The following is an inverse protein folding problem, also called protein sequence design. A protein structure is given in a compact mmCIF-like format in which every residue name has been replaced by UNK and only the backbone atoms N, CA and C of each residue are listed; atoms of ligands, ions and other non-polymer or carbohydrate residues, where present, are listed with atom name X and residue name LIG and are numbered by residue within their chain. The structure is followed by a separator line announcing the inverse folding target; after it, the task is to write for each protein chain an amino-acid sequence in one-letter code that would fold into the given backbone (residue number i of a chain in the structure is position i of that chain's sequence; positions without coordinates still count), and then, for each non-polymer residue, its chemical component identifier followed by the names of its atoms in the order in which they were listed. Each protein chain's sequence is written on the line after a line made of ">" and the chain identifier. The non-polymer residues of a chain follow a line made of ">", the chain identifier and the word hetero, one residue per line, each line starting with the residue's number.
data_IF_425259694140
#
_entry.id   IF_425259694140
#
_cell.length_a   1.000
_cell.length_b   1.000
_cell.length_c   1.000
_cell.angle_alpha   90.00
_cell.angle_beta   90.00
_cell.angle_gamma   90.00
#
_symmetry.space_group_name_H-M   'P 1'
#
loop_
_entity.id
_entity.type
_entity.pdbx_description
1 polymer ?
#
# COMPACT_ATOMS: atom_id res chain seq x y z
N UNK A 1 -12.61 33.66 20.84
CA UNK A 1 -11.34 33.21 19.23
C UNK A 1 -12.04 32.03 19.18
N UNK A 2 -12.89 32.26 17.35
CA UNK A 2 -13.02 30.91 16.60
C UNK A 2 -11.89 30.33 16.20
N UNK A 3 -12.08 28.99 16.61
CA UNK A 3 -11.07 27.91 16.10
C UNK A 3 -11.90 27.57 14.01
N UNK A 4 -10.97 27.89 13.39
CA UNK A 4 -11.35 28.11 11.81
C UNK A 4 -10.74 26.52 11.63
N UNK A 5 -11.21 25.21 12.10
CA UNK A 5 -10.26 24.02 11.57
C UNK A 5 -10.68 24.01 10.04
N UNK A 6 -9.50 23.89 8.97
CA UNK A 6 -9.68 24.09 7.67
C UNK A 6 -10.75 22.84 7.56
N UNK A 7 -12.21 23.13 6.51
CA UNK A 7 -13.12 22.54 6.02
C UNK A 7 -12.35 21.75 5.07
N UNK A 8 -11.38 20.91 5.27
CA UNK A 8 -10.90 19.95 4.08
C UNK A 8 -11.81 19.65 3.09
N UNK A 9 -11.22 20.25 2.10
CA UNK A 9 -12.38 20.08 0.93
C UNK A 9 -11.37 18.90 0.20
N UNK A 10 -11.88 17.77 0.15
CA UNK A 10 -11.18 16.55 -0.44
C UNK A 10 -11.97 16.50 -1.91
N UNK A 11 -11.44 17.02 -3.08
CA UNK A 11 -11.80 17.18 -4.34
C UNK A 11 -12.51 15.31 -4.27
N UNK A 12 -13.51 15.41 -5.14
CA UNK A 12 -14.21 13.87 -5.81
C UNK A 12 -13.17 13.30 -6.71
N UNK A 13 -12.77 13.70 -7.64
CA UNK A 13 -12.24 13.41 -8.88
C UNK A 13 -10.98 12.92 -8.11
N UNK A 14 -10.21 12.98 -7.45
CA UNK A 14 -9.12 12.45 -6.41
C UNK A 14 -9.32 11.34 -5.65
N UNK A 15 -10.12 11.32 -5.18
CA UNK A 15 -10.94 9.94 -4.68
C UNK A 15 -11.20 8.98 -5.35
N UNK A 16 -11.70 9.62 -6.38
CA UNK A 16 -12.22 8.35 -7.80
C UNK A 16 -10.17 8.10 -7.90
N UNK A 17 -9.16 8.89 -8.17
CA UNK A 17 -7.93 8.63 -8.62
C UNK A 17 -7.56 7.34 -7.51
N UNK A 18 -7.65 7.56 -6.81
CA UNK A 18 -7.49 6.35 -5.73
C UNK A 18 -7.94 5.08 -6.09
N UNK A 19 -9.20 5.41 -5.96
CA UNK A 19 -9.92 4.12 -6.12
C UNK A 19 -9.32 3.24 -7.09
N UNK A 20 -9.17 4.04 -8.96
CA UNK A 20 -8.84 3.56 -10.07
C UNK A 20 -7.45 2.82 -9.30
N UNK A 21 -6.49 3.61 -9.00
CA UNK A 21 -4.96 3.13 -8.91
C UNK A 21 -5.35 2.07 -8.30
N UNK A 22 -5.68 1.53 -6.69
CA UNK A 22 -6.21 0.25 -6.10
C UNK A 22 -6.69 -0.58 -7.31
N UNK A 23 -7.91 -0.52 -7.87
CA UNK A 23 -8.03 -1.30 -8.46
C UNK A 23 -7.30 -2.01 -9.79
N UNK A 24 -6.66 -0.82 -10.31
CA UNK A 24 -5.59 -1.21 -11.15
C UNK A 24 -4.55 -2.11 -10.42
N UNK A 25 -4.16 -1.75 -9.42
CA UNK A 25 -2.32 -2.50 -8.95
C UNK A 25 -3.50 -3.62 -8.42
N UNK A 26 -4.57 -3.93 -7.78
CA UNK A 26 -4.93 -5.59 -7.37
C UNK A 26 -5.16 -6.23 -8.61
N UNK A 27 -5.79 -5.67 -9.34
CA UNK A 27 -6.06 -6.18 -10.71
C UNK A 27 -4.93 -6.58 -11.54
N UNK A 28 -3.75 -6.07 -11.86
CA UNK A 28 -1.91 -6.53 -12.08
C UNK A 28 -1.54 -7.54 -11.12
N UNK A 29 -1.83 -7.35 -10.11
CA UNK A 29 -1.23 -8.43 -9.26
C UNK A 29 -2.37 -9.84 -9.11
N UNK A 30 -3.13 -9.55 -9.20
CA UNK A 30 -4.24 -10.92 -9.63
C UNK A 30 -3.57 -11.55 -11.00
N UNK A 31 -3.30 -11.18 -11.76
CA UNK A 31 -3.18 -11.62 -13.17
C UNK A 31 -1.48 -12.54 -13.00
N UNK A 32 -0.52 -11.41 -12.78
CA UNK A 32 0.76 -12.10 -12.44
C UNK A 32 0.67 -13.27 -11.53
N UNK A 33 -0.50 -13.23 -10.20
CA UNK A 33 -0.54 -14.85 -9.56
C UNK A 33 -0.75 -15.13 -10.54
N UNK A 34 -1.76 -15.39 -11.49
CA UNK A 34 -2.57 -16.34 -12.23
C UNK A 34 -0.67 -17.18 -12.82
N UNK A 35 0.06 -16.35 -13.48
CA UNK A 35 1.43 -16.88 -14.24
C UNK A 35 1.73 -18.25 -13.43
N UNK A 36 1.60 -18.15 -11.89
CA UNK A 36 2.37 -19.67 -11.21
C UNK A 36 1.89 -20.37 -10.63
N UNK A 37 0.49 -20.04 -10.50
CA UNK A 37 -0.81 -20.85 -10.09
C UNK A 37 -1.28 -21.94 -11.10
N UNK A 38 -0.89 -21.53 -12.12
CA UNK A 38 -0.98 -22.16 -13.41
C UNK A 38 0.78 -22.48 -14.09
N UNK A 39 1.14 -23.51 -12.81
CA UNK A 39 2.40 -23.72 -13.25
C UNK A 39 2.81 -25.24 -14.20
N UNK A 40 2.13 -24.42 -15.40
CA UNK A 40 2.33 -25.86 -16.44
C UNK A 40 2.83 -24.89 -17.88
N UNK A 41 4.24 -25.33 -17.67
CA UNK A 41 5.33 -24.39 -18.97
C UNK A 41 4.83 -24.78 -20.33
N UNK A 42 3.48 -25.42 -20.62
CA UNK A 42 2.82 -25.50 -22.24
C UNK A 42 2.06 -24.13 -22.12
N UNK A 43 1.94 -23.20 -21.37
CA UNK A 43 0.65 -21.76 -21.10
C UNK A 43 1.69 -20.69 -20.85
N UNK A 44 2.73 -20.75 -20.45
CA UNK A 44 3.72 -19.64 -19.52
C UNK A 44 3.68 -18.97 -20.69
N UNK A 45 3.75 -17.37 -20.90
CA UNK A 45 4.06 -16.63 -22.28
C UNK A 45 5.18 -15.70 -21.19
N UNK A 46 6.17 -15.68 -21.56
CA UNK A 46 6.90 -14.84 -21.25
C UNK A 46 6.88 -13.41 -21.64
N UNK A 47 6.52 -13.19 -22.81
CA UNK A 47 6.01 -11.99 -23.45
C UNK A 47 5.20 -11.12 -22.28
N UNK A 48 4.44 -11.87 -22.08
CA UNK A 48 3.04 -11.53 -21.31
C UNK A 48 3.42 -11.24 -19.82
N UNK A 49 4.04 -12.28 -19.15
CA UNK A 49 4.91 -11.84 -18.02
C UNK A 49 5.57 -10.73 -18.12
N UNK A 50 6.55 -10.69 -18.67
CA UNK A 50 7.14 -8.99 -19.09
C UNK A 50 6.34 -7.73 -19.09
N UNK A 51 5.11 -7.98 -19.92
CA UNK A 51 4.50 -6.93 -19.93
C UNK A 51 3.59 -6.20 -18.96
N UNK A 52 3.38 -7.54 -18.04
CA UNK A 52 2.49 -7.34 -16.91
C UNK A 52 3.35 -6.71 -15.61
N UNK A 53 4.55 -7.35 -15.78
CA UNK A 53 5.58 -6.66 -14.76
C UNK A 53 5.77 -5.42 -14.90
N UNK A 54 6.17 -5.18 -16.04
CA UNK A 54 6.52 -3.17 -16.34
C UNK A 54 5.14 -2.63 -15.85
N UNK A 55 4.08 -2.72 -16.28
CA UNK A 55 2.71 -2.24 -16.53
C UNK A 55 3.02 -2.16 -14.45
N UNK A 56 3.18 -3.29 -13.56
CA UNK A 56 3.27 -3.54 -12.31
C UNK A 56 3.98 -2.42 -12.14
N UNK A 57 5.57 -2.24 -12.36
CA UNK A 57 6.43 -1.28 -11.71
C UNK A 57 5.82 -0.05 -12.16
N UNK A 58 5.23 -0.03 -12.80
CA UNK A 58 5.00 1.88 -13.34
C UNK A 58 3.87 2.18 -12.36
N UNK A 59 2.47 0.94 -11.90
CA UNK A 59 1.89 1.25 -11.21
C UNK A 59 1.96 1.47 -9.40
N UNK A 60 3.02 0.41 -9.50
CA UNK A 60 3.90 0.85 -8.34
C UNK A 60 4.05 2.24 -7.74
N UNK A 61 4.72 2.62 -8.79
CA UNK A 61 5.63 4.11 -8.64
C UNK A 61 4.19 5.10 -8.46
N UNK A 62 3.48 5.14 -9.19
CA UNK A 62 2.47 5.90 -9.39
C UNK A 62 1.66 5.63 -7.17
N UNK A 63 1.64 4.44 -6.90
CA UNK A 63 0.53 4.25 -6.02
C UNK A 63 1.61 5.02 -4.66
N UNK A 64 3.01 4.60 -4.54
CA UNK A 64 3.66 5.42 -3.17
C UNK A 64 3.61 6.71 -3.66
N UNK A 65 3.51 7.25 -4.88
CA UNK A 65 3.65 8.77 -5.31
C UNK A 65 2.68 9.05 -4.90
N UNK A 66 1.23 8.29 -4.87
CA UNK A 66 -0.36 8.58 -4.27
C UNK A 66 -0.25 8.88 -2.84
N UNK A 67 0.25 8.17 -2.12
CA UNK A 67 0.44 7.72 -0.51
C UNK A 67 0.71 8.93 0.55
N UNK A 68 2.45 9.09 -0.32
CA UNK A 68 3.19 10.39 0.36
C UNK A 68 2.62 11.73 -0.30
N UNK A 69 1.84 12.15 -1.20
CA UNK A 69 0.99 12.88 -1.75
C UNK A 69 -0.11 13.15 -1.11
N UNK A 70 -0.97 11.91 -0.54
CA UNK A 70 -2.07 12.03 0.68
C UNK A 70 -1.62 12.39 1.97
N UNK A 71 -0.47 12.05 2.28
CA UNK A 71 0.14 11.88 3.46
C UNK A 71 -0.34 10.97 4.44
N UNK A 72 -0.44 9.75 4.12
CA UNK A 72 -0.89 9.15 5.00
C UNK A 72 0.26 8.65 6.26
N UNK A 73 1.17 8.86 6.00
CA UNK A 73 2.33 9.06 7.29
C UNK A 73 2.50 10.45 7.93
N UNK A 74 2.19 11.78 7.86
CA UNK A 74 2.40 12.79 7.97
C UNK A 74 1.61 12.94 9.79
N UNK A 75 0.38 12.66 9.74
CA UNK A 75 -0.26 12.71 10.56
C UNK A 75 0.32 11.66 11.95
N UNK A 76 0.56 10.02 11.49
CA UNK A 76 1.48 9.44 12.58
C UNK A 76 2.85 10.06 13.38
N UNK A 77 3.36 10.58 12.19
CA UNK A 77 5.09 11.17 12.17
C UNK A 77 4.96 12.14 12.91
N UNK A 78 3.56 13.08 13.01
CA UNK A 78 3.76 14.47 13.82
C UNK A 78 3.10 14.06 15.51
N UNK A 79 2.35 13.27 15.71
CA UNK A 79 1.57 12.93 16.74
C UNK A 79 2.14 11.88 18.15
N UNK A 80 2.50 10.80 17.57
CA UNK A 80 3.14 10.13 18.65
C UNK A 80 4.54 9.34 17.85
N UNK A 81 5.28 9.45 19.07
CA UNK A 81 6.76 8.66 18.64
C UNK A 81 7.12 6.98 18.21
N UNK A 82 6.06 6.47 18.29
CA UNK A 82 5.86 4.95 18.09
C UNK A 82 5.16 4.79 17.08
N UNK A 83 4.41 5.46 16.84
CA UNK A 83 3.50 5.75 15.36
C UNK A 83 4.19 6.43 13.81
N UNK A 84 5.48 7.39 14.83
CA UNK A 84 6.39 7.94 13.87
C UNK A 84 7.45 7.04 13.23
N UNK A 85 8.05 6.31 14.12
CA UNK A 85 8.97 5.40 13.87
C UNK A 85 8.38 4.41 12.64
N UNK A 86 7.22 3.65 12.58
CA UNK A 86 6.64 3.02 12.14
C UNK A 86 5.98 3.26 10.96
N UNK A 87 5.23 4.46 10.70
CA UNK A 87 5.71 5.10 9.40
C UNK A 87 6.95 5.34 8.52
N UNK A 88 7.51 5.65 9.50
CA UNK A 88 9.32 6.01 8.63
C UNK A 88 9.39 4.89 8.07
N UNK A 89 9.49 3.98 9.19
CA UNK A 89 9.69 2.43 8.42
C UNK A 89 9.17 1.65 7.33
N UNK A 90 7.96 1.97 7.22
CA UNK A 90 7.02 1.96 5.83
C UNK A 90 7.52 2.82 4.54
N UNK A 91 7.50 3.51 4.96
CA UNK A 91 8.20 4.84 3.47
C UNK A 91 9.25 4.67 3.36
N UNK A 92 10.43 3.91 4.36
CA UNK A 92 11.46 3.66 3.80
C UNK A 92 11.42 2.11 3.19
N UNK A 93 10.49 1.24 3.15
CA UNK A 93 10.26 0.13 2.31
C UNK A 93 9.25 0.57 0.87
N UNK A 94 9.45 1.97 0.63
CA UNK A 94 8.45 2.16 -0.64
C UNK A 94 9.70 1.92 -1.41
N UNK A 95 11.15 2.25 -1.32
CA UNK A 95 11.94 2.68 -1.69
C UNK A 95 12.81 1.06 -2.36
N UNK A 96 12.57 0.22 -1.50
CA UNK A 96 13.01 -1.05 -1.19
C UNK A 96 12.54 -2.20 -2.37
N UNK A 97 11.23 -1.60 -2.23
CA UNK A 97 10.03 -2.63 -3.04
C UNK A 97 10.05 -2.22 -4.27
N UNK A 98 10.48 -0.65 -4.33
CA UNK A 98 10.25 0.07 -5.76
C UNK A 98 11.21 -0.49 -6.71
N UNK A 99 12.95 -0.80 -6.16
CA UNK A 99 14.62 -1.13 -6.45
C UNK A 99 13.98 -2.55 -6.45
N UNK A 100 13.07 -3.50 -5.91
CA UNK A 100 13.09 -4.99 -6.54
C UNK A 100 11.75 -5.01 -7.60
N UNK A 101 11.11 -4.25 -7.99
CA UNK A 101 9.89 -4.32 -8.93
C UNK A 101 10.59 -4.29 -10.37
N UNK A 102 11.60 -2.93 -10.25
CA UNK A 102 12.38 -2.09 -11.00
C UNK A 102 13.28 -3.59 -11.53
N UNK A 103 14.02 -4.26 -10.83
CA UNK A 103 15.06 -5.41 -11.04
C UNK A 103 14.55 -6.50 -11.59
N UNK A 104 12.90 -6.93 -11.45
CA UNK A 104 12.72 -7.90 -11.87
C UNK A 104 12.10 -7.63 -13.23
N UNK A 105 11.32 -6.45 -13.50
CA UNK A 105 11.04 -5.78 -15.01
C UNK A 105 12.24 -5.81 -15.91
N UNK A 106 13.57 -5.09 -15.41
CA UNK A 106 14.73 -5.10 -16.54
C UNK A 106 14.80 -6.47 -16.67
N UNK A 107 14.97 -6.70 -15.29
CA UNK A 107 15.60 -8.61 -15.57
C UNK A 107 14.49 -9.47 -16.85
N UNK A 108 13.08 -9.61 -16.48
CA UNK A 108 12.35 -9.74 -17.44
C UNK A 108 12.49 -9.54 -18.64
N UNK A 109 12.85 -8.18 -18.84
CA UNK A 109 13.07 -7.68 -20.37
C UNK A 109 14.47 -7.96 -21.34
N UNK A 110 15.45 -8.13 -20.50
CA UNK A 110 16.78 -8.91 -20.94
C UNK A 110 16.80 -9.60 -21.30
N UNK A 111 15.41 -10.63 -20.87
CA UNK A 111 15.14 -12.84 -21.03
C UNK A 111 14.55 -12.02 -22.50
N UNK A 112 13.98 -11.09 -22.51
CA UNK A 112 12.94 -11.94 -23.96
C UNK A 112 13.76 -11.96 -25.57
N UNK A 113 15.01 -11.51 -25.47
CA UNK A 113 16.00 -11.27 -26.43
C UNK A 113 16.96 -11.40 -26.08
N UNK A 114 17.58 -12.48 -27.83
CA UNK A 114 17.51 -12.93 -28.66
C UNK A 114 16.60 -14.32 -28.69
N UNK A 115 17.00 -15.00 -27.60
CA UNK A 115 15.84 -15.77 -27.43
C UNK A 115 15.38 -16.47 -26.27
N UNK A 116 14.19 -16.72 -25.91
CA UNK A 116 13.74 -16.87 -24.92
C UNK A 116 14.57 -17.86 -23.92
N UNK A 117 15.15 -17.38 -22.70
CA UNK A 117 15.32 -18.44 -21.68
C UNK A 117 14.61 -18.62 -20.62
N UNK A 118 13.92 -19.67 -20.51
CA UNK A 118 12.83 -20.46 -20.01
C UNK A 118 13.40 -20.18 -18.92
N UNK A 119 14.84 -21.05 -17.99
CA UNK A 119 14.95 -20.80 -16.54
C UNK A 119 15.47 -19.53 -15.66
N UNK A 120 15.71 -18.71 -16.83
CA UNK A 120 15.58 -17.33 -16.70
C UNK A 120 14.05 -16.60 -16.05
N UNK A 121 13.11 -17.44 -17.03
CA UNK A 121 12.20 -16.40 -16.92
C UNK A 121 11.13 -17.28 -15.30
N UNK A 122 11.61 -18.30 -15.11
CA UNK A 122 11.37 -19.35 -13.66
C UNK A 122 11.95 -18.87 -12.64
N UNK A 123 12.96 -18.26 -12.66
CA UNK A 123 13.74 -17.55 -11.65
C UNK A 123 12.56 -16.02 -11.31
N UNK A 124 12.66 -15.08 -12.79
CA UNK A 124 11.66 -14.21 -12.08
C UNK A 124 10.46 -14.23 -11.48
N UNK A 125 9.89 -15.25 -12.09
CA UNK A 125 8.66 -15.58 -11.29
C UNK A 125 8.74 -15.74 -9.81
N UNK A 126 9.83 -16.90 -9.52
CA UNK A 126 10.24 -16.74 -8.01
C UNK A 126 10.74 -15.32 -7.35
N UNK A 127 11.38 -14.61 -7.79
CA UNK A 127 11.94 -13.56 -7.58
C UNK A 127 10.72 -12.66 -7.59
N UNK A 128 9.28 -12.76 -8.25
CA UNK A 128 8.09 -11.62 -8.09
C UNK A 128 7.21 -12.62 -6.87
N UNK A 129 7.14 -13.63 -7.12
CA UNK A 129 6.79 -14.99 -5.70
C UNK A 129 7.35 -13.98 -4.38
N UNK A 130 8.49 -13.69 -4.35
CA UNK A 130 9.09 -13.07 -2.89
C UNK A 130 8.67 -11.89 -2.98
N UNK A 131 8.67 -10.87 -3.66
CA UNK A 131 8.22 -9.22 -3.90
C UNK A 131 7.06 -9.30 -3.50
N UNK A 132 6.19 -10.15 -4.05
CA UNK A 132 4.69 -10.26 -3.81
C UNK A 132 4.14 -10.33 -2.30
N UNK A 133 5.05 -11.30 -1.37
CA UNK A 133 5.04 -11.80 -0.30
C UNK A 133 5.41 -10.37 0.55
N UNK A 134 6.21 -9.65 0.04
CA UNK A 134 6.93 -8.73 0.53
C UNK A 134 6.07 -7.63 0.83
N UNK A 135 5.50 -7.48 -0.30
CA UNK A 135 4.17 -6.31 -0.83
C UNK A 135 3.11 -6.60 0.12
N UNK A 136 2.74 -7.49 0.16
CA UNK A 136 1.79 -7.77 1.14
C UNK A 136 1.47 -7.58 2.37
N UNK A 137 2.87 -8.06 2.76
CA UNK A 137 2.70 -7.68 4.13
C UNK A 137 3.11 -6.10 4.54
N UNK A 138 3.81 -5.13 3.18
CA UNK A 138 3.98 -3.80 3.77
C UNK A 138 2.31 -3.23 3.55
N UNK A 139 1.41 -3.59 2.60
CA UNK A 139 0.65 -3.49 2.93
C UNK A 139 -0.86 -3.73 3.65
N UNK A 140 -0.46 -4.60 4.21
CA UNK A 140 -1.01 -4.98 5.60
C UNK A 140 -0.59 -4.08 6.72
N UNK A 141 0.80 -4.08 6.61
CA UNK A 141 1.17 -2.66 7.62
C UNK A 141 0.69 -1.52 7.78
N UNK A 142 0.95 -0.98 6.73
CA UNK A 142 0.52 0.74 6.15
C UNK A 142 -1.44 0.12 6.93
N UNK A 143 -1.73 0.02 6.50
CA UNK A 143 -4.03 -0.45 6.96
C UNK A 143 -3.71 -0.72 8.39
N UNK A 144 -3.00 -1.58 9.04
CA UNK A 144 -3.25 -1.31 10.66
C UNK A 144 -2.17 -0.02 10.76
N UNK A 145 -1.37 0.53 10.51
CA UNK A 145 -1.14 1.86 11.14
C UNK A 145 -1.90 2.92 10.71
N UNK A 146 -3.00 3.00 9.61
CA UNK A 146 -3.90 4.06 9.40
C UNK A 146 -4.87 3.55 10.38
N UNK A 147 -5.20 2.28 10.94
CA UNK A 147 -6.56 1.91 11.46
C UNK A 147 -5.92 2.32 12.81
N UNK A 148 -4.82 1.84 13.31
CA UNK A 148 -4.30 2.34 14.77
C UNK A 148 -4.69 3.81 14.95
N UNK A 149 -3.78 4.77 14.00
CA UNK A 149 -4.42 6.44 14.07
C UNK A 149 -5.83 6.93 13.95
N UNK A 150 -6.55 6.04 13.44
CA UNK A 150 -7.90 6.38 13.43
C UNK A 150 -8.59 6.00 15.05
N UNK A 151 -8.14 4.90 15.44
CA UNK A 151 -8.90 4.34 16.35
C UNK A 151 -8.31 5.62 17.52
N UNK A 152 -7.01 6.31 17.95
CA UNK A 152 -6.35 6.67 18.96
C UNK A 152 -7.52 8.38 18.57
N UNK A 153 -7.17 8.72 17.05
CA UNK A 153 -8.13 10.00 16.84
C UNK A 153 -9.66 10.07 17.68
N UNK A 154 -10.34 8.48 17.20
CA UNK A 154 -11.58 9.07 17.88
C UNK A 154 -11.49 8.18 19.71
N UNK A 155 -10.87 7.99 20.28
CA UNK A 155 -10.89 8.13 21.38
C UNK A 155 -10.21 9.63 22.08
N UNK A 156 -9.72 10.65 21.42
CA UNK A 156 -8.94 11.96 21.53
C UNK A 156 -10.79 12.99 21.22
N UNK A 157 -11.12 12.56 20.48
CA UNK A 157 -11.73 13.11 20.15
C UNK A 157 -13.57 12.73 21.32
N UNK A 158 -13.52 11.54 21.68
CA UNK A 158 -14.81 11.34 22.29
C UNK A 158 -14.46 12.18 23.84
N UNK A 159 -16.32 13.17 24.00
CA UNK A 159 -15.97 14.16 24.99
C UNK A 159 -15.98 13.32 26.06
N UNK A 160 -15.23 13.95 27.08
CA UNK A 160 -15.18 13.42 28.54
C UNK A 160 -16.56 13.98 29.28
N UNK A 161 -17.82 13.07 29.33
CA UNK A 161 -18.72 12.65 30.20
C UNK A 161 -18.57 12.99 31.41
N UNK A 162 -18.49 14.04 31.78
CA UNK A 162 -18.34 14.32 32.92
C UNK A 162 -19.28 13.50 33.71
N UNK A 163 -19.14 13.06 34.96
CA UNK A 163 -19.52 12.13 35.54
C UNK A 163 -19.67 12.66 36.75
N UNK A 164 -20.65 14.14 36.98
CA UNK A 164 -20.96 15.03 37.99
C UNK A 164 -22.27 15.57 37.81
N UNK A 165 -22.74 14.78 38.24
CA UNK A 165 -24.62 14.71 38.83
C UNK A 165 -25.06 14.12 38.50
N UNK A 166 -25.91 13.00 39.85
CA UNK A 166 -26.33 13.23 40.78
C UNK A 166 -26.12 12.08 42.19
N UNK A 167 -24.46 13.10 43.58
CA UNK A 167 -24.93 12.40 44.44
C UNK A 167 -26.21 13.39 45.38
N UNK A 168 -27.47 12.71 45.52
CA UNK A 168 -27.87 13.69 46.58
C UNK A 168 -29.73 13.54 46.54
N UNK A 169 -29.88 12.24 46.82
CA UNK A 169 -31.22 12.13 47.16
C UNK A 169 -31.91 10.86 48.03
N UNK A 170 -31.30 11.21 49.30
CA UNK A 170 -31.08 10.40 50.23
C UNK A 170 -32.37 10.92 51.69
N UNK A 171 -33.64 10.33 51.49
CA UNK A 171 -34.77 10.82 52.54
C UNK A 171 -34.50 12.24 53.48
N UNK A 172 -36.07 12.34 53.56
CA UNK A 172 -36.87 12.12 54.09
C UNK A 172 -38.62 12.64 53.58
#
# INVERSE_FOLDING_TARGET
>A
MISAHPKLTINAAFLQEIKDDNLRLYGLLDQLRACWLVNDPAFFRPEWFTELICDLRDQIAMHFALENAFGYFEKPLTSDPLLSAEAQRLLDQHEELYLQICSIAEGAEALLYPEIDEAGYSRQVDLFREFYKAFQAHESAEFDLMMNVCLKQQKENRPLVSSDQEAGFCGR
#
